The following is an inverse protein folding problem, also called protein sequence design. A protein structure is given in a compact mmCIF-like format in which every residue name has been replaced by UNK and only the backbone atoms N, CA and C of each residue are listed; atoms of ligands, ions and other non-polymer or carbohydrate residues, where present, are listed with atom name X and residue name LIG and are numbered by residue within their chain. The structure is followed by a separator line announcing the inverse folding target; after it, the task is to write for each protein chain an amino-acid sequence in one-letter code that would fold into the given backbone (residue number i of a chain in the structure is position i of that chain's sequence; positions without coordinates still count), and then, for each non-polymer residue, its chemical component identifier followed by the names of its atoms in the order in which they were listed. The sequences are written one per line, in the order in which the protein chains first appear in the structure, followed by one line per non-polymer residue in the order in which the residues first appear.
data_IF_177871207369
#
_entry.id   IF_177871207369
#
_cell.length_a   1.000
_cell.length_b   1.000
_cell.length_c   1.000
_cell.angle_alpha   90.00
_cell.angle_beta   90.00
_cell.angle_gamma   90.00
#
_symmetry.space_group_name_H-M   'P 1'
#
loop_
_entity.id
_entity.type
_entity.pdbx_description
1 polymer ?
#
# COMPACT_ATOMS: atom_id res chain seq x y z
N UNK A 1 -20.55 0.99 8.26
CA UNK A 1 -20.46 -0.18 6.95
C UNK A 1 -20.01 0.65 6.35
N UNK A 2 -20.33 1.39 5.05
CA UNK A 2 -20.22 1.55 4.26
C UNK A 2 -19.40 2.80 4.03
N UNK A 3 -19.61 3.82 5.09
CA UNK A 3 -18.24 4.94 5.36
C UNK A 3 -16.92 4.35 5.07
N UNK A 4 -17.00 3.00 5.81
CA UNK A 4 -15.29 2.06 5.79
C UNK A 4 -15.02 1.48 4.56
N UNK A 5 -15.97 0.64 3.90
CA UNK A 5 -16.02 0.48 2.53
C UNK A 5 -15.31 1.47 1.05
N UNK A 6 -15.99 2.79 1.58
CA UNK A 6 -15.62 4.11 0.50
C UNK A 6 -13.85 4.46 0.82
N UNK A 7 -13.66 4.57 2.37
CA UNK A 7 -12.64 4.74 2.51
C UNK A 7 -11.41 4.10 2.32
N UNK A 8 -11.30 2.38 2.14
CA UNK A 8 -10.70 1.79 1.96
C UNK A 8 -10.83 1.77 0.20
N UNK A 9 -11.67 1.54 -0.30
CA UNK A 9 -11.73 1.87 -1.53
C UNK A 9 -10.52 3.11 -2.85
N UNK A 10 -10.75 4.24 -2.16
CA UNK A 10 -10.42 5.56 -2.40
C UNK A 10 -8.99 5.13 -1.97
N UNK A 11 -8.74 4.94 -0.74
CA UNK A 11 -6.77 4.58 -0.39
C UNK A 11 -6.24 3.77 -1.03
N UNK A 12 -7.06 2.86 -2.02
CA UNK A 12 -6.70 1.65 -2.40
C UNK A 12 -6.40 2.05 -4.37
N UNK A 13 -7.17 2.93 -4.51
CA UNK A 13 -6.63 3.63 -6.07
C UNK A 13 -5.77 4.46 -5.60
N UNK A 14 -5.54 5.44 -4.69
CA UNK A 14 -4.70 6.28 -3.95
C UNK A 14 -3.29 5.58 -4.25
N UNK A 15 -2.80 4.46 -3.76
CA UNK A 15 -2.17 3.67 -3.72
C UNK A 15 -1.98 3.41 -5.34
N UNK A 16 -2.90 2.61 -6.57
CA UNK A 16 -2.43 2.47 -8.06
C UNK A 16 -1.65 3.55 -8.73
N UNK A 17 -2.42 5.06 -8.24
CA UNK A 17 -1.28 6.02 -8.93
C UNK A 17 -0.33 6.20 -8.29
N UNK A 18 0.27 5.86 -7.18
CA UNK A 18 1.64 5.77 -6.46
C UNK A 18 2.98 5.42 -7.46
N UNK A 19 2.45 4.23 -8.09
CA UNK A 19 3.62 3.80 -8.41
C UNK A 19 4.24 4.16 -9.95
N UNK A 20 3.17 5.04 -10.51
CA UNK A 20 3.72 5.33 -12.17
C UNK A 20 4.36 6.75 -11.55
N UNK A 21 3.70 7.17 -10.55
CA UNK A 21 5.08 8.76 -10.28
C UNK A 21 6.58 8.11 -9.84
N UNK A 22 6.49 7.13 -8.92
CA UNK A 22 7.87 6.84 -8.85
C UNK A 22 8.72 6.59 -10.11
N UNK A 23 8.04 5.76 -10.81
CA UNK A 23 8.42 5.41 -11.96
C UNK A 23 9.22 6.39 -13.06
N UNK A 24 8.45 7.71 -12.83
CA UNK A 24 8.63 8.96 -13.49
C UNK A 24 9.60 9.89 -12.71
N UNK A 25 9.94 9.43 -11.65
CA UNK A 25 10.62 10.12 -10.47
C UNK A 25 11.96 9.21 -10.94
N UNK A 26 12.16 7.92 -11.15
CA UNK A 26 13.31 7.34 -11.65
C UNK A 26 14.03 7.75 -13.28
N UNK A 27 12.67 7.81 -13.96
CA UNK A 27 13.51 8.39 -14.92
C UNK A 27 14.01 10.02 -15.32
N UNK A 28 13.31 10.45 -14.11
CA UNK A 28 14.62 11.58 -13.90
C UNK A 28 15.96 11.64 -12.89
N UNK A 29 15.79 10.35 -13.02
CA UNK A 29 17.77 9.97 -12.45
C UNK A 29 17.43 9.79 -11.12
N UNK A 30 16.57 10.03 -10.36
CA UNK A 30 16.37 10.06 -8.69
C UNK A 30 16.31 8.66 -8.10
N UNK A 31 17.30 8.43 -6.89
CA UNK A 31 17.61 7.45 -6.39
C UNK A 31 16.29 6.36 -5.67
N UNK A 32 16.53 5.39 -5.46
CA UNK A 32 15.68 4.56 -4.36
C UNK A 32 15.02 5.31 -2.97
N UNK A 33 16.67 5.78 -2.26
CA UNK A 33 16.76 6.73 -1.32
C UNK A 33 16.34 8.03 -1.32
N UNK A 34 16.25 8.46 -2.48
CA UNK A 34 15.55 9.87 -3.04
C UNK A 34 14.05 9.99 -2.71
N UNK A 35 13.65 8.48 -3.28
CA UNK A 35 12.25 8.95 -3.83
C UNK A 35 11.46 8.22 -2.51
N UNK A 36 12.10 7.36 -1.64
CA UNK A 36 11.40 6.74 -0.41
C UNK A 36 11.58 7.75 0.67
N UNK A 37 12.53 8.23 0.66
CA UNK A 37 12.80 9.34 1.60
C UNK A 37 12.34 10.14 1.20
N UNK A 38 12.13 10.95 0.59
CA UNK A 38 11.40 12.61 0.39
C UNK A 38 9.83 12.25 0.55
N UNK A 39 9.46 10.99 0.05
CA UNK A 39 7.80 10.59 0.27
C UNK A 39 7.80 10.59 1.95
N UNK A 40 8.40 9.71 2.49
CA UNK A 40 8.49 9.30 3.85
C UNK A 40 8.70 10.55 4.77
N UNK A 41 9.84 11.16 4.54
CA UNK A 41 9.82 13.02 5.34
C UNK A 41 8.52 13.90 4.83
N UNK A 42 7.95 14.19 3.76
CA UNK A 42 7.20 14.92 3.24
C UNK A 42 5.78 14.41 3.88
N UNK A 43 5.56 12.63 3.74
CA UNK A 43 3.80 12.27 4.49
C UNK A 43 4.38 12.22 5.99
N UNK A 44 4.85 12.01 6.57
CA UNK A 44 4.95 12.28 8.30
C UNK A 44 5.18 13.91 8.35
N UNK A 45 5.86 15.15 7.88
CA UNK A 45 5.32 16.50 7.65
C UNK A 45 4.17 16.81 7.81
N UNK A 46 3.78 16.65 6.39
CA UNK A 46 1.92 16.57 6.16
C UNK A 46 0.50 16.19 7.25
N UNK A 47 0.96 14.74 7.95
CA UNK A 47 0.56 14.00 8.62
C UNK A 47 0.52 15.11 9.96
N UNK A 48 1.34 15.20 10.80
CA UNK A 48 1.74 15.70 12.29
C UNK A 48 1.29 17.63 11.82
N UNK A 49 1.22 17.99 10.91
CA UNK A 49 0.92 19.28 10.27
C UNK A 49 -0.76 19.05 10.16
N UNK A 50 -1.49 18.46 9.82
CA UNK A 50 -2.98 18.33 9.68
C UNK A 50 -3.19 18.10 11.06
N UNK A 51 -2.58 17.18 12.03
CA UNK A 51 -2.97 16.74 13.25
C UNK A 51 -2.60 17.87 14.24
N UNK A 52 -1.98 18.78 14.13
CA UNK A 52 -1.51 19.87 14.79
C UNK A 52 -2.54 20.75 14.64
N UNK A 53 -2.97 21.25 13.59
CA UNK A 53 -4.21 21.98 12.84
C UNK A 53 -5.69 21.81 13.15
N UNK A 54 -6.02 20.25 13.17
CA UNK A 54 -7.12 19.66 13.35
C UNK A 54 -7.35 20.30 15.30
N UNK A 55 -6.03 19.35 15.81
CA UNK A 55 -6.66 19.87 17.60
C UNK A 55 -6.53 21.59 17.73
N UNK A 56 -5.91 22.32 16.72
CA UNK A 56 -5.92 23.59 16.99
C UNK A 56 -7.73 24.37 16.78
N UNK A 57 -7.88 23.99 15.88
CA UNK A 57 -9.32 24.22 14.60
C UNK A 57 -10.46 23.68 15.12
N UNK A 58 -10.73 22.10 15.62
CA UNK A 58 -11.82 21.73 15.89
C UNK A 58 -11.91 21.80 17.61
N UNK A 59 -13.12 22.47 17.78
CA UNK A 59 -13.38 21.71 19.59
C UNK A 59 -13.05 20.29 19.79
N UNK A 60 -11.68 20.17 19.60
CA UNK A 60 -11.36 19.07 19.86
C UNK A 60 -11.30 18.48 21.07
N UNK A 61 -12.77 18.05 21.46
CA UNK A 61 -12.90 17.43 23.19
C UNK A 61 -12.09 16.16 22.61
N UNK A 62 -10.75 16.53 23.60
CA UNK A 62 -9.73 15.47 23.76
C UNK A 62 -10.81 13.80 24.52
N UNK A 63 -11.91 13.45 23.85
CA UNK A 63 -12.66 12.49 24.53
C UNK A 63 -11.87 11.99 25.49
N UNK A 64 -12.14 11.72 26.57
CA UNK A 64 -11.22 10.95 27.59
C UNK A 64 -11.15 9.40 26.97
N UNK A 65 -10.14 9.41 25.82
CA UNK A 65 -10.33 7.72 25.52
C UNK A 65 -8.78 7.26 25.87
N UNK A 66 -9.07 5.99 26.92
CA UNK A 66 -8.11 5.19 27.24
C UNK A 66 -6.97 4.89 26.68
N UNK A 67 -5.94 5.20 26.45
CA UNK A 67 -4.80 5.01 25.33
C UNK A 67 -4.23 3.15 26.37
N UNK A 68 -4.86 2.52 25.31
CA UNK A 68 -4.27 0.98 25.85
C UNK A 68 -2.94 0.56 24.96
N UNK A 69 -2.73 1.42 24.15
CA UNK A 69 -1.89 0.91 23.15
C UNK A 69 -0.60 2.23 23.46
N UNK A 70 0.65 1.56 23.61
CA UNK A 70 1.58 2.76 23.86
C UNK A 70 2.27 3.44 22.50
N UNK A 71 2.60 4.47 22.32
CA UNK A 71 2.73 4.90 20.90
C UNK A 71 3.95 4.20 20.18
N UNK A 72 5.26 3.78 20.96
CA UNK A 72 5.77 3.08 20.20
C UNK A 72 5.56 1.93 19.62
N UNK A 73 4.06 1.16 19.67
CA UNK A 73 3.56 0.35 18.95
C UNK A 73 2.98 0.30 17.75
N UNK A 74 2.52 1.34 17.10
CA UNK A 74 2.23 2.65 16.13
C UNK A 74 3.60 2.72 15.30
N UNK A 75 5.05 3.30 15.85
CA UNK A 75 6.01 4.04 15.29
C UNK A 75 6.54 2.08 14.53
N UNK A 76 6.42 1.03 15.29
CA UNK A 76 7.02 0.23 14.97
C UNK A 76 6.05 -0.65 14.11
N UNK A 77 4.43 -0.66 14.15
CA UNK A 77 3.84 -1.04 13.08
C UNK A 77 3.96 -0.17 11.83
N UNK A 78 4.67 1.41 11.81
CA UNK A 78 5.17 1.70 10.66
C UNK A 78 6.30 1.14 9.65
N UNK A 79 7.07 0.50 10.41
CA UNK A 79 7.98 -0.13 10.05
C UNK A 79 7.52 -1.06 8.51
N UNK A 80 6.48 -2.17 8.70
CA UNK A 80 5.90 -2.57 7.80
C UNK A 80 5.37 -1.42 6.56
N UNK A 81 4.91 -0.54 7.09
CA UNK A 81 4.49 0.53 5.80
C UNK A 81 5.98 1.10 4.98
N UNK A 82 6.97 1.07 5.86
CA UNK A 82 8.63 1.48 5.22
C UNK A 82 9.08 0.17 4.83
N UNK A 83 9.19 -0.86 4.46
CA UNK A 83 9.70 -1.96 3.97
C UNK A 83 8.68 -1.82 2.81
N UNK A 84 7.44 -1.62 2.78
CA UNK A 84 6.49 -2.06 1.36
C UNK A 84 6.92 -1.15 0.73
N UNK A 85 7.67 0.25 1.30
CA UNK A 85 7.93 1.57 0.38
C UNK A 85 9.06 1.22 -0.24
N UNK A 86 9.83 0.69 0.70
CA UNK A 86 11.38 0.56 0.46
C UNK A 86 11.50 -1.09 -0.92
N UNK A 87 11.07 -1.90 -0.59
CA UNK A 87 10.90 -2.69 -1.50
C UNK A 87 9.82 -2.85 -2.81
N UNK A 88 8.89 -2.33 -2.82
CA UNK A 88 7.89 -2.08 -3.52
C UNK A 88 8.42 -1.49 -5.02
N UNK A 89 8.96 -0.31 -4.48
CA UNK A 89 10.18 0.82 -5.22
C UNK A 89 11.21 0.20 -5.64
N UNK A 90 11.87 -0.57 -5.01
CA UNK A 90 13.00 -1.70 -5.87
C UNK A 90 12.28 -2.28 -6.60
N UNK A 91 10.91 -3.23 -6.43
CA UNK A 91 10.45 -3.86 -7.56
C UNK A 91 10.39 -2.93 -8.87
N UNK A 92 9.67 -2.06 -8.48
CA UNK A 92 9.38 -1.10 -9.86
C UNK A 92 10.18 -0.29 -10.48
N UNK A 93 11.87 -0.78 -9.69
CA UNK A 93 12.97 0.23 -10.78
C UNK A 93 13.59 -1.17 -11.34
N UNK A 94 13.14 -2.90 -10.97
CA UNK A 94 13.61 -3.80 -11.41
C UNK A 94 12.60 -4.70 -12.84
N UNK A 95 11.52 -4.63 -12.22
CA UNK A 95 10.36 -4.98 -13.30
C UNK A 95 9.96 -4.14 -13.88
N UNK A 96 9.10 -4.60 -15.08
CA UNK A 96 7.56 -3.70 -15.24
C UNK A 96 6.83 -3.33 -14.56
N UNK A 97 6.16 -2.19 -14.87
CA UNK A 97 5.65 -1.19 -13.71
C UNK A 97 3.84 -2.43 -13.43
N UNK A 98 3.36 -2.70 -14.07
CA UNK A 98 2.27 -4.06 -14.71
C UNK A 98 2.90 -5.11 -13.69
N UNK A 99 4.39 -5.73 -14.00
CA UNK A 99 4.43 -6.73 -12.98
C UNK A 99 4.71 -6.50 -11.43
N UNK A 100 5.58 -5.41 -11.30
CA UNK A 100 5.66 -4.96 -10.00
C UNK A 100 4.26 -5.18 -9.15
N UNK A 101 3.02 -4.22 -9.89
CA UNK A 101 1.85 -4.36 -9.07
C UNK A 101 1.34 -5.61 -9.01
N UNK A 102 1.12 -6.37 -9.83
CA UNK A 102 0.74 -7.83 -9.68
C UNK A 102 1.84 -8.65 -8.49
N UNK A 103 2.90 -8.50 -8.37
CA UNK A 103 3.56 -9.13 -7.32
C UNK A 103 3.01 -8.62 -6.34
N UNK A 104 2.74 -7.12 -6.70
CA UNK A 104 1.99 -6.50 -4.98
C UNK A 104 1.06 -7.30 -4.44
N UNK A 105 0.23 -7.14 -4.82
CA UNK A 105 -1.29 -8.45 -4.84
C UNK A 105 -0.93 -9.48 -4.16
N UNK A 106 -0.34 -10.14 -4.27
CA UNK A 106 0.37 -11.53 -3.36
C UNK A 106 -0.19 -11.14 -2.28
N UNK A 107 -0.28 -9.67 -1.08
CA UNK A 107 -0.54 -9.66 -0.22
C UNK A 107 -2.08 -10.19 0.04
N UNK A 108 -2.70 -10.57 -0.69
CA UNK A 108 -3.86 -10.99 -0.62
C UNK A 108 -4.41 -12.02 0.15
N UNK A 109 -3.22 -13.43 -0.47
CA UNK A 109 -3.20 -14.57 0.31
C UNK A 109 -2.61 -14.30 1.37
N UNK A 110 -1.41 -13.64 1.32
CA UNK A 110 -0.31 -13.77 2.43
C UNK A 110 -0.81 -13.24 3.69
N UNK A 111 -2.31 -12.22 3.38
CA UNK A 111 -2.98 -11.67 4.81
C UNK A 111 -3.68 -12.79 4.97
N UNK A 112 -4.13 -13.60 4.20
CA UNK A 112 -4.93 -14.83 4.85
C UNK A 112 -4.12 -15.75 5.63
N UNK A 113 -3.04 -16.29 5.12
CA UNK A 113 -2.46 -17.29 5.87
C UNK A 113 -1.77 -16.63 7.15
N UNK A 114 -1.60 -15.13 6.97
CA UNK A 114 -0.65 -14.36 8.01
C UNK A 114 -2.11 -14.51 8.80
N UNK A 115 -3.25 -14.08 9.01
CA UNK A 115 -4.47 -14.70 9.41
C UNK A 115 -4.55 -16.00 10.13
N UNK A 116 -4.31 -16.77 9.48
CA UNK A 116 -4.54 -18.48 10.02
C UNK A 116 -2.89 -18.72 11.02
N UNK A 117 -1.72 -18.16 10.60
CA UNK A 117 -0.73 -18.06 11.84
C UNK A 117 -0.18 -17.43 12.85
N UNK A 118 -0.85 -16.17 12.78
CA UNK A 118 -1.13 -15.28 13.87
C UNK A 118 -2.38 -15.77 14.65
N UNK A 119 -3.35 -15.89 14.40
CA UNK A 119 -5.15 -16.14 15.18
C UNK A 119 -5.42 -17.24 14.67
N UNK A 120 -4.91 -17.99 14.29
CA UNK A 120 -5.29 -19.71 13.87
C UNK A 120 -6.94 -19.90 13.30
N UNK A 121 -7.21 -18.83 12.52
CA UNK A 121 -8.42 -18.57 11.93
C UNK A 121 -8.31 -19.22 10.31
N UNK A 122 -8.75 -20.63 10.80
CA UNK A 122 -8.77 -21.48 9.54
C UNK A 122 -9.37 -20.45 8.27
N UNK A 123 -8.65 -20.68 6.97
CA UNK A 123 -9.39 -20.16 5.76
C UNK A 123 -10.52 -20.97 5.62
N UNK A 124 -11.75 -20.27 4.92
CA UNK A 124 -12.95 -21.29 4.64
C UNK A 124 -12.58 -21.84 2.95
N UNK A 125 -13.05 -22.38 2.50
CA UNK A 125 -12.74 -23.32 1.07
C UNK A 125 -12.81 -22.23 0.34
N UNK A 126 -13.51 -21.41 0.18
CA UNK A 126 -13.87 -20.00 -0.57
C UNK A 126 -12.48 -19.55 -0.78
N UNK A 127 -12.29 -19.31 0.51
CA UNK A 127 -10.75 -18.31 0.55
C UNK A 127 -9.59 -18.94 -0.05
N UNK A 128 -10.16 -20.68 0.09
CA UNK A 128 -9.03 -21.25 -0.63
C UNK A 128 -8.94 -21.50 -2.25
N UNK A 129 -10.07 -21.14 -3.00
CA UNK A 129 -10.51 -21.06 -4.05
C UNK A 129 -10.24 -20.19 -4.57
N UNK A 130 -10.43 -18.68 -3.74
CA UNK A 130 -10.14 -17.30 -4.22
C UNK A 130 -8.35 -17.57 -4.24
N UNK A 131 -7.75 -18.39 -3.06
CA UNK A 131 -6.13 -17.88 -3.26
C UNK A 131 -5.59 -18.25 -4.60
N UNK A 132 -6.38 -19.32 -5.29
CA UNK A 132 -6.01 -20.21 -6.63
C UNK A 132 -6.00 -19.34 -7.59
N UNK A 133 -7.42 -18.52 -7.73
CA UNK A 133 -7.87 -17.77 -8.50
C UNK A 133 -7.11 -16.49 -8.79
N UNK A 134 -6.46 -15.86 -7.59
CA UNK A 134 -5.66 -15.14 -7.95
C UNK A 134 -3.93 -15.40 -7.73
N UNK A 135 -3.76 -16.43 -7.79
CA UNK A 135 -2.51 -16.83 -8.53
C UNK A 135 -2.41 -17.06 -9.96
N UNK A 136 -4.04 -17.57 -10.07
CA UNK A 136 -3.66 -17.79 -11.44
C UNK A 136 -4.01 -16.55 -12.48
N UNK A 137 -4.98 -15.48 -11.79
CA UNK A 137 -5.17 -14.18 -12.29
C UNK A 137 -3.68 -13.33 -12.65
N UNK A 138 -2.92 -13.30 -11.38
CA UNK A 138 -1.52 -13.03 -11.38
C UNK A 138 -0.67 -13.31 -12.51
N UNK A 139 -0.66 -14.78 -13.02
CA UNK A 139 0.01 -15.36 -14.33
C UNK A 139 -0.71 -14.55 -15.66
N UNK A 140 -1.86 -14.32 -15.79
CA UNK A 140 -2.20 -13.86 -16.58
C UNK A 140 -2.31 -12.01 -16.62
N UNK A 141 -2.65 -11.73 -15.68
CA UNK A 141 -2.21 -9.97 -15.54
C UNK A 141 -0.34 -9.53 -15.33
N UNK A 142 0.44 -10.24 -15.38
CA UNK A 142 1.76 -10.16 -14.98
C UNK A 142 2.36 -9.67 -16.67
N UNK A 143 1.86 -10.18 -17.46
CA UNK A 143 2.18 -10.46 -18.94
C UNK A 143 3.17 -11.61 -18.69
N UNK A 144 3.91 -12.15 -17.88
CA UNK A 144 4.82 -13.38 -17.81
C UNK A 144 4.60 -14.42 -18.99
N UNK A 145 3.18 -14.68 -19.59
CA UNK A 145 2.65 -15.14 -20.94
C UNK A 145 3.55 -14.63 -22.45
N UNK A 146 3.58 -13.68 -22.14
CA UNK A 146 4.34 -12.72 -23.12
C UNK A 146 5.07 -12.04 -22.76
N UNK A 147 5.71 -11.87 -22.18
CA UNK A 147 7.20 -11.53 -21.75
C UNK A 147 8.50 -12.69 -22.02
N UNK A 148 9.46 -12.78 -22.53
CA UNK A 148 10.56 -13.18 -22.51
C UNK A 148 11.04 -13.70 -20.87
N UNK A 149 10.93 -14.40 -20.37
CA UNK A 149 11.54 -14.63 -18.77
C UNK A 149 12.92 -14.33 -18.75
N UNK A 150 13.83 -14.37 -20.25
CA UNK A 150 15.21 -13.77 -19.92
C UNK A 150 15.00 -11.92 -19.58
N UNK A 151 14.06 -11.41 -19.38
CA UNK A 151 14.10 -9.63 -19.61
C UNK A 151 13.40 -9.66 -17.58
N UNK A 152 13.69 -10.86 -17.09
CA UNK A 152 12.74 -10.71 -15.88
C UNK A 152 13.78 -10.59 -14.90
N UNK A 153 14.20 -9.52 -14.15
CA UNK A 153 14.80 -9.41 -12.54
C UNK A 153 14.40 -10.52 -11.82
N UNK A 154 15.08 -11.37 -11.50
CA UNK A 154 14.60 -11.82 -10.68
C UNK A 154 14.90 -11.38 -9.18
N UNK A 155 15.73 -10.55 -8.81
CA UNK A 155 15.57 -9.80 -7.68
C UNK A 155 14.45 -8.76 -7.62
N UNK A 156 13.85 -7.91 -8.55
CA UNK A 156 12.79 -7.78 -8.75
C UNK A 156 11.23 -8.20 -8.37
N UNK A 157 11.35 -9.19 -8.77
CA UNK A 157 10.60 -10.53 -8.16
C UNK A 157 10.79 -10.69 -6.53
N UNK A 158 11.77 -10.93 -6.22
CA UNK A 158 11.79 -11.07 -4.59
C UNK A 158 11.43 -10.02 -3.74
N UNK A 159 12.06 -8.76 -4.56
CA UNK A 159 11.35 -7.49 -3.73
C UNK A 159 10.23 -7.78 -3.84
N UNK A 160 9.18 -7.75 -5.31
CA UNK A 160 8.04 -7.74 -5.06
C UNK A 160 6.78 -8.50 -4.27
N UNK A 161 7.71 -9.28 -4.04
CA UNK A 161 6.78 -10.62 -3.11
C UNK A 161 7.43 -10.13 -1.19
N UNK A 162 8.34 -9.65 -0.97
CA UNK A 162 8.77 -9.24 0.15
C UNK A 162 7.82 -7.88 0.45
N UNK A 163 7.55 -7.08 -0.55
CA UNK A 163 6.46 -5.81 -0.42
C UNK A 163 5.25 -6.35 -0.17
N UNK A 164 4.47 -7.07 -0.66
CA UNK A 164 3.47 -8.00 -0.88
C UNK A 164 3.08 -8.64 0.72
N UNK A 165 4.53 -9.24 1.21
CA UNK A 165 4.19 -9.67 2.66
C UNK A 165 4.40 -8.22 3.80
N UNK A 166 5.32 -7.16 3.14
CA UNK A 166 5.04 -6.37 4.21
C UNK A 166 4.04 -5.79 4.44
N UNK A 167 3.12 -5.75 2.87
CA UNK A 167 1.78 -4.76 3.18
C UNK A 167 0.60 -5.68 3.50
N UNK A 168 0.83 -6.91 3.88
CA UNK A 168 -0.20 -7.86 4.32
C UNK A 168 0.04 -8.16 5.96
N UNK A 169 1.26 -7.71 6.19
CA UNK A 169 1.57 -6.89 7.69
C UNK A 169 1.51 -5.78 7.92
N UNK A 170 1.24 -4.92 7.22
CA UNK A 170 0.92 -3.34 7.29
C UNK A 170 -0.74 -3.31 7.57
N UNK A 171 -1.61 -4.08 6.30
CA UNK A 171 -3.01 -4.63 6.43
C UNK A 171 -3.72 -4.98 8.12
N UNK A 172 -2.43 -5.71 8.47
CA UNK A 172 -3.02 -6.24 9.81
C UNK A 172 -3.27 -5.84 11.01
N UNK A 173 -1.77 -5.11 11.02
CA UNK A 173 -1.47 -4.20 11.85
C UNK A 173 -2.18 -2.50 12.27
N UNK A 174 -2.50 -2.35 10.90
CA UNK A 174 -3.38 -1.18 11.21
C UNK A 174 -4.99 -1.20 11.47
N UNK A 175 -5.35 -2.63 11.40
CA UNK A 175 -6.76 -3.39 11.59
C UNK A 175 -6.94 -3.16 13.37
N UNK A 176 -6.00 -3.37 13.89
CA UNK A 176 -5.38 -3.54 15.17
C UNK A 176 -4.95 -3.04 16.24
N UNK A 177 -3.78 -2.31 15.88
CA UNK A 177 -2.94 -1.51 16.55
C UNK A 177 -3.23 -0.01 16.53
N UNK A 178 -3.65 0.59 18.01
CA UNK A 178 -4.03 1.72 18.11
C UNK A 178 -5.19 2.32 17.61
N UNK A 179 -5.91 1.63 17.28
CA UNK A 179 -7.42 2.01 16.89
C UNK A 179 -8.53 2.87 17.85
N UNK A 180 -7.67 3.14 19.02
CA UNK A 180 -8.34 4.04 20.04
C UNK A 180 -7.91 5.39 20.10
N UNK A 181 -6.60 5.46 18.74
CA UNK A 181 -5.83 7.29 19.03
C UNK A 181 -6.68 7.52 17.45
N UNK A 182 -6.86 8.75 17.32
CA UNK A 182 -6.92 9.62 16.40
C UNK A 182 -6.51 9.01 15.03
N UNK A 183 -7.04 9.24 13.99
CA UNK A 183 -7.08 8.59 12.57
C UNK A 183 -5.21 9.36 11.97
N UNK A 184 -5.48 10.53 12.47
CA UNK A 184 -4.51 11.59 12.09
C UNK A 184 -3.39 11.38 12.74
N UNK A 185 -3.35 11.59 13.91
CA UNK A 185 -2.24 10.89 15.47
C UNK A 185 -1.81 9.27 14.70
N UNK A 186 -2.55 8.66 14.84
CA UNK A 186 -1.95 6.99 14.79
C UNK A 186 -1.58 7.02 12.89
N UNK A 187 -1.70 7.58 12.08
CA UNK A 187 -1.32 7.25 10.78
C UNK A 187 -0.09 8.17 10.72
N UNK A 188 -0.16 9.39 11.43
CA UNK A 188 1.24 10.74 11.75
C UNK A 188 2.32 9.45 12.30
N UNK A 189 2.22 8.61 13.42
CA UNK A 189 3.28 7.77 14.25
C UNK A 189 3.25 6.83 13.46
N UNK A 190 2.36 6.20 12.96
CA UNK A 190 2.92 4.71 11.60
C UNK A 190 3.80 5.87 10.19
N UNK A 191 3.43 6.81 9.71
CA UNK A 191 4.88 7.18 9.24
C UNK A 191 5.61 7.91 9.53
N UNK A 192 6.22 7.92 10.54
CA UNK A 192 6.80 8.11 11.35
C UNK A 192 8.14 7.25 11.31
N UNK A 193 7.34 5.97 12.08
CA UNK A 193 8.08 4.58 11.92
C UNK A 193 8.43 4.33 10.59
N UNK A 194 7.77 4.56 9.22
CA UNK A 194 8.35 4.66 8.14
C UNK A 194 9.55 5.25 8.04
N UNK A 195 9.22 6.21 7.88
CA UNK A 195 10.88 7.52 7.92
C UNK A 195 12.08 7.21 8.84
N UNK A 196 11.90 6.94 10.29
CA UNK A 196 12.91 6.43 10.86
C UNK A 196 13.48 4.91 10.14
N UNK A 197 13.03 4.01 9.71
CA UNK A 197 13.09 3.15 8.67
C UNK A 197 13.84 3.48 7.69
N UNK A 198 13.11 4.25 7.05
CA UNK A 198 14.29 4.88 5.77
C UNK A 198 15.20 5.53 5.90
N UNK A 199 15.52 5.88 6.87
CA UNK A 199 16.33 6.82 7.04
C UNK A 199 17.56 6.14 7.93
N UNK A 200 17.29 4.91 8.22
CA UNK A 200 17.92 3.82 8.78
C UNK A 200 19.01 3.11 7.68
N UNK A 201 18.02 2.75 6.31
CA UNK A 201 18.32 2.27 5.65
C UNK A 201 19.32 2.67 4.48
N UNK A 202 18.66 4.37 4.40
CA UNK A 202 19.30 5.35 3.39
C UNK A 202 19.35 6.73 4.42
N UNK A 203 20.25 6.77 4.48
CA UNK A 203 20.52 8.10 4.90
C UNK A 203 20.35 9.19 3.96
N UNK A 204 19.43 10.48 5.09
CA UNK A 204 18.94 11.80 4.10
C UNK A 204 19.93 12.73 3.29
N UNK A 205 20.75 12.16 2.60
CA UNK A 205 21.37 13.02 2.02
C UNK A 205 20.53 14.43 0.68
N UNK A 206 19.42 13.66 0.45
CA UNK A 206 18.82 14.34 -0.25
C UNK A 206 17.92 15.84 0.26
N UNK A 207 18.33 15.43 1.64
CA UNK A 207 17.83 17.09 2.34
C UNK A 207 19.30 18.06 2.43
N UNK A 208 20.66 17.60 2.15
CA UNK A 208 21.72 18.66 2.19
C UNK A 208 22.03 18.75 0.64
N UNK A 209 21.96 17.61 -0.49
CA UNK A 209 22.63 17.52 -1.65
C UNK A 209 22.13 18.38 -2.72
N UNK A 210 20.86 19.25 -2.26
CA UNK A 210 20.05 20.27 -3.47
C UNK A 210 19.24 19.67 -3.98
N UNK A 211 19.07 18.20 -3.90
CA UNK A 211 17.83 16.98 -4.62
C UNK A 211 16.10 17.73 -4.23
N UNK A 212 16.14 18.28 -3.06
CA UNK A 212 14.75 18.74 -2.91
C UNK A 212 14.78 20.75 -4.10
N UNK A 213 15.49 20.86 -4.25
CA UNK A 213 15.37 22.22 -5.17
C UNK A 213 15.25 21.99 -6.81
N UNK A 214 15.76 20.74 -6.85
CA UNK A 214 14.40 19.96 -8.29
C UNK A 214 13.33 19.61 -8.52
N UNK A 215 13.17 18.33 -9.17
CA UNK A 215 11.98 18.08 -9.06
C UNK A 215 11.62 16.81 -8.47
N UNK A 216 12.82 16.65 -7.37
CA UNK A 216 12.54 15.85 -6.50
C UNK A 216 10.83 16.03 -5.30
N UNK A 217 10.64 17.88 -5.11
CA UNK A 217 10.30 18.20 -4.01
C UNK A 217 8.48 17.95 -4.92
N UNK A 218 8.60 18.10 -6.38
CA UNK A 218 7.22 17.58 -7.27
C UNK A 218 6.48 16.33 -6.96
N UNK A 219 7.58 15.06 -6.80
CA UNK A 219 7.75 13.95 -6.87
C UNK A 219 7.91 13.59 -5.37
N UNK A 220 8.37 13.46 -4.74
CA UNK A 220 7.92 13.77 -3.35
C UNK A 220 6.79 13.78 -2.77
N UNK A 221 5.98 15.36 -3.00
CA UNK A 221 4.93 15.46 -2.55
C UNK A 221 4.11 15.18 -2.98
N UNK A 222 3.72 14.85 -4.75
CA UNK A 222 2.57 13.38 -5.34
C UNK A 222 2.64 12.48 -4.58
N UNK A 223 4.34 11.69 -4.34
CA UNK A 223 4.14 10.80 -4.13
C UNK A 223 3.78 10.06 -2.25
N UNK A 224 4.10 11.32 -1.82
CA UNK A 224 3.72 11.58 -0.21
C UNK A 224 2.13 11.31 -0.42
N UNK A 225 1.36 12.73 -1.02
CA UNK A 225 -0.14 12.48 -0.90
C UNK A 225 -0.88 11.46 -1.30
N UNK A 226 -0.31 10.63 -2.20
CA UNK A 226 -1.15 9.46 -2.56
C UNK A 226 -0.80 8.02 -2.40
N UNK A 227 0.68 8.09 -1.64
CA UNK A 227 1.67 6.88 -0.97
C UNK A 227 1.54 7.11 0.84
N UNK A 228 1.36 8.03 1.61
CA UNK A 228 1.84 8.12 2.83
C UNK A 228 0.62 8.91 3.69
N UNK A 229 -0.34 9.66 2.89
CA UNK A 229 -1.12 10.55 3.81
C UNK A 229 -2.29 10.31 2.91
N UNK A 230 -3.15 9.78 1.83
CA UNK A 230 -4.51 9.67 1.66
C UNK A 230 -4.37 8.30 2.14
N UNK A 231 -3.95 7.06 2.19
CA UNK A 231 -4.21 5.69 2.30
C UNK A 231 -3.77 5.21 3.53
N UNK A 232 -2.86 5.40 4.54
CA UNK A 232 -2.96 5.22 6.09
C UNK A 232 -4.17 6.04 6.47
N UNK A 233 -4.63 7.15 6.30
CA UNK A 233 -5.23 7.81 6.71
C UNK A 233 -7.08 6.88 6.48
N UNK A 234 -6.60 6.67 5.10
CA UNK A 234 -8.31 5.66 4.75
C UNK A 234 -8.08 4.49 5.24
N UNK A 235 -7.01 3.94 5.27
CA UNK A 235 -6.85 2.46 5.72
C UNK A 235 -6.87 2.41 7.57
N UNK A 236 -6.46 3.35 8.19
CA UNK A 236 -6.58 3.92 9.66
C UNK A 236 -8.12 3.55 10.15
N UNK A 237 -8.80 4.38 9.23
CA UNK A 237 -10.64 4.56 10.05
C UNK A 237 -11.32 3.39 9.29
N UNK A 238 -10.69 3.09 7.86
CA UNK A 238 -11.70 2.31 7.06
C UNK A 238 -11.43 0.85 7.94
N UNK A 239 -10.04 0.08 8.09
CA UNK A 239 -10.30 -1.42 7.90
C UNK A 239 -10.58 -1.76 9.37
N UNK A 240 -10.56 -0.96 10.92
CA UNK A 240 -11.49 -1.19 11.80
C UNK A 240 -12.53 -1.34 11.67
N UNK A 241 -13.19 -1.06 10.61
CA UNK A 241 -15.01 -0.31 10.60
C UNK A 241 -15.57 -2.21 9.62
N UNK A 242 -14.91 -2.09 9.05
CA UNK A 242 -15.07 -3.49 7.89
C UNK A 242 -14.10 -4.96 7.51
N UNK A 243 -13.45 -4.54 8.93
CA UNK A 243 -12.42 -5.59 8.69
C UNK A 243 -11.35 -5.91 7.68
N UNK A 244 -10.03 -6.44 8.31
CA UNK A 244 -8.95 -7.06 7.55
C UNK A 244 -9.70 -7.68 6.09
N UNK A 245 -10.22 -8.57 6.09
CA UNK A 245 -11.08 -9.85 5.02
C UNK A 245 -12.00 -8.64 4.09
N UNK A 246 -12.66 -7.53 3.91
CA UNK A 246 -13.13 -6.97 3.42
C UNK A 246 -12.03 -5.64 3.07
N UNK A 247 -11.56 -5.18 3.83
CA UNK A 247 -10.34 -4.36 3.22
C UNK A 247 -9.43 -4.86 2.23
N UNK A 248 -8.70 -6.08 2.18
CA UNK A 248 -7.84 -6.47 1.23
C UNK A 248 -8.39 -6.85 -0.20
N UNK A 249 -10.08 -6.89 -0.09
CA UNK A 249 -10.95 -7.10 -1.38
C UNK A 249 -10.80 -6.02 -1.63
N UNK A 250 -11.29 -4.49 -1.00
CA UNK A 250 -11.30 -3.49 -1.61
C UNK A 250 -10.11 -2.42 -1.99
N UNK A 251 -8.80 -3.23 -1.36
CA UNK A 251 -7.52 -2.82 -1.53
C UNK A 251 -7.16 -3.05 -2.95
N UNK A 252 -7.52 -4.67 -3.65
CA UNK A 252 -7.47 -4.87 -5.35
C UNK A 252 -7.76 -3.58 -6.17
N UNK A 253 -8.58 -3.00 -5.78
CA UNK A 253 -9.04 -2.05 -7.01
C UNK A 253 -8.17 -1.24 -6.96
N UNK A 254 -6.80 -1.36 -6.37
CA UNK A 254 -5.65 -0.59 -6.65
C UNK A 254 -5.10 -1.39 -8.26
N UNK A 255 -4.93 -2.56 -8.88
CA UNK A 255 -4.91 -2.99 -9.40
C UNK A 255 -5.27 -2.67 -10.46
N UNK A 256 -6.55 -2.63 -11.09
CA UNK A 256 -7.28 -1.44 -12.34
C UNK A 256 -6.47 -0.41 -12.15
N UNK A 257 -6.60 0.51 -11.23
CA UNK A 257 -6.10 1.56 -11.52
C UNK A 257 -4.43 1.71 -11.65
N UNK A 258 -3.58 1.07 -10.98
CA UNK A 258 -2.41 0.73 -11.40
C UNK A 258 -2.01 0.64 -12.78
N UNK A 259 -3.05 -0.21 -13.39
CA UNK A 259 -3.24 -1.05 -14.88
C UNK A 259 -3.35 0.29 -15.95
N UNK A 260 -4.29 1.23 -15.56
CA UNK A 260 -5.16 2.35 -16.28
C UNK A 260 -3.52 3.29 -16.44
N UNK A 261 -2.86 3.70 -15.28
CA UNK A 261 -1.93 4.58 -15.52
C UNK A 261 -0.72 3.96 -15.89
N UNK A 262 -0.42 2.48 -16.23
CA UNK A 262 0.66 2.09 -16.83
C UNK A 262 0.17 2.13 -18.14
N UNK A 263 -0.69 2.04 -18.78
CA UNK A 263 -1.03 2.69 -19.67
C UNK A 263 -1.54 3.94 -20.57
N UNK A 264 -1.75 4.68 -19.72
CA UNK A 264 -2.24 6.23 -20.24
C UNK A 264 -1.12 6.98 -19.81
N UNK A 265 -0.34 6.55 -19.01
CA UNK A 265 0.84 7.73 -18.15
C UNK A 265 2.20 7.28 -18.38
N UNK A 266 2.16 5.66 -18.32
CA UNK A 266 3.68 5.54 -19.07
C UNK A 266 3.43 4.96 -20.06
N UNK A 267 2.80 5.02 -21.11
CA UNK A 267 2.50 4.65 -22.06
C UNK A 267 3.07 3.13 -22.83
N UNK A 268 2.61 2.03 -21.56
CA UNK A 268 3.15 0.69 -21.45
C UNK A 268 2.02 -0.04 -22.53
N UNK A 269 2.73 -1.03 -23.35
CA UNK A 269 1.44 -1.81 -23.94
C UNK A 269 0.46 -2.88 -22.91
N UNK A 270 -0.46 -2.46 -22.67
CA UNK A 270 -1.36 -3.13 -21.97
C UNK A 270 -1.98 -3.98 -22.94
N UNK A 271 -2.32 -5.12 -22.74
CA UNK A 271 -2.47 -6.43 -23.60
C UNK A 271 -4.14 -7.12 -23.08
N UNK A 272 -5.29 -6.97 -23.64
CA UNK A 272 -6.18 -7.71 -23.50
C UNK A 272 -6.58 -9.17 -22.23
N UNK A 273 -5.20 -9.56 -22.20
CA UNK A 273 -4.90 -10.67 -21.45
C UNK A 273 -4.58 -10.09 -20.39
N UNK A 274 -3.88 -8.84 -20.10
CA UNK A 274 -3.86 -8.46 -18.37
C UNK A 274 -4.93 -8.27 -17.75
N UNK A 275 -6.12 -7.34 -18.86
CA UNK A 275 -7.36 -6.96 -18.45
C UNK A 275 -8.06 -8.58 -17.76
N UNK A 276 -8.11 -9.19 -18.76
CA UNK A 276 -9.06 -10.74 -17.87
C UNK A 276 -7.78 -11.17 -17.29
N UNK A 277 -6.66 -11.15 -16.94
CA UNK A 277 -6.30 -11.21 -15.20
C UNK A 277 -6.63 -10.41 -13.83
N UNK A 278 -6.94 -9.12 -14.19
CA UNK A 278 -7.62 -8.48 -13.20
C UNK A 278 -8.69 -8.41 -13.46
N UNK A 279 -10.17 -8.92 -14.11
CA UNK A 279 -11.30 -8.97 -14.05
C UNK A 279 -11.53 -10.53 -12.69
N UNK A 280 -10.34 -11.79 -13.39
CA UNK A 280 -9.91 -12.68 -12.39
C UNK A 280 -9.84 -12.18 -10.91
N UNK A 281 -8.52 -11.35 -11.31
CA UNK A 281 -8.60 -11.47 -9.45
C UNK A 281 -9.58 -10.90 -8.55
N UNK A 282 -10.21 -10.04 -9.47
CA UNK A 282 -10.78 -8.97 -8.59
C UNK A 282 -12.53 -9.42 -8.43
N UNK A 283 -12.60 -10.90 -9.02
CA UNK A 283 -13.71 -11.68 -9.17
C UNK A 283 -13.74 -12.74 -7.76
N UNK A 284 -12.12 -13.34 -7.77
CA UNK A 284 -11.76 -14.27 -6.58
C UNK A 284 -11.66 -13.27 -5.77
N UNK A 285 -11.86 -12.00 -5.09
CA UNK A 285 -12.21 -11.46 -4.34
C UNK A 285 -13.37 -11.27 -3.50
N UNK A 286 -14.38 -11.12 -4.76
CA UNK A 286 -15.60 -10.99 -3.59
C UNK A 286 -16.11 -12.27 -3.74
N UNK A 287 -15.95 -13.57 -4.35
CA UNK A 287 -16.39 -14.71 -4.23
C UNK A 287 -16.50 -15.13 -2.51
N UNK A 288 -15.32 -15.05 -1.74
CA UNK A 288 -15.38 -15.47 0.03
C UNK A 288 -16.39 -14.52 0.29
N UNK A 289 -16.73 -13.43 0.13
CA UNK A 289 -17.62 -12.35 0.67
C UNK A 289 -18.27 -11.97 0.48
N UNK A 290 -19.23 -12.87 -0.35
CA UNK A 290 -20.27 -12.96 -1.39
C UNK A 290 -21.40 -12.48 0.15
N UNK A 291 -21.10 -13.27 1.19
CA UNK A 291 -22.07 -13.84 1.81
C UNK A 291 -22.06 -12.49 3.32
N UNK A 292 -20.88 -11.59 2.94
CA UNK A 292 -21.19 -10.63 3.75
C UNK A 292 -21.54 -9.10 3.27
N UNK A 293 -21.96 -9.35 1.73
CA UNK A 293 -22.66 -8.34 1.09
C UNK A 293 -24.31 -8.93 0.87
N UNK A 294 -24.39 -9.85 1.29
CA UNK A 294 -25.78 -9.98 1.53
C UNK A 294 -26.42 -10.30 3.04
N UNK A 295 -25.64 -9.89 4.09
CA UNK A 295 -26.76 -9.47 4.85
C UNK A 295 -26.65 -8.26 4.89
N UNK A 296 -27.82 -7.50 4.54
CA UNK A 296 -28.61 -6.31 4.70
C UNK A 296 -28.91 -6.63 6.01
#
# INVERSE_FOLDING_TARGET
MLKGILLVFFGACSFGILSTFVKLAYHEGYTLGDVTGAQAFLGAVILWVLFFFQRRTSNYKAKEITLVTPWWKMVLAGTCTGLVSVFYYQSVKLVPNSVAIVLLMQFIWMSILMELVFFKKKPTGLQLLAIALVLGGTVLASGMVETRMSDMSLKGIGFGLLAALSYAGFLLLSGRIGNEYPVLKKSALMITGACILIFILFPPAFLFNGALGGSLLKWGLIISVFGTVIPPLCFAEGVPKIGTALSSILSAAELPVAVMMAGFVLQEQVSFLRWVGVVVILSAMILPNLKFLKRK
#
